data_IF_529223572320
#
_entry.id   IF_529223572320
#
_cell.length_a   1.000
_cell.length_b   1.000
_cell.length_c   1.000
_cell.angle_alpha   90.00
_cell.angle_beta   90.00
_cell.angle_gamma   90.00
#
_symmetry.space_group_name_H-M   'P 1'
#
loop_
_entity.id
_entity.type
_entity.pdbx_description
1 polymer ?
#
# COMPACT_ATOMS: atom_id res chain seq x y z
N UNK A 1 -25.08 -23.00 -39.29
CA UNK A 1 -24.04 -22.22 -37.92
C UNK A 1 -22.92 -22.16 -38.71
N UNK A 2 -22.68 -21.07 -39.27
CA UNK A 2 -21.27 -21.02 -40.41
C UNK A 2 -20.08 -20.61 -38.47
N UNK A 3 -18.80 -21.40 -39.14
CA UNK A 3 -18.04 -21.19 -37.98
C UNK A 3 -17.44 -19.72 -38.23
N UNK A 4 -16.96 -18.80 -37.00
CA UNK A 4 -16.62 -17.76 -36.94
C UNK A 4 -15.38 -17.55 -36.70
N UNK A 5 -14.38 -16.53 -36.42
CA UNK A 5 -13.28 -16.23 -35.93
C UNK A 5 -13.06 -16.79 -34.50
N UNK A 6 -12.25 -17.06 -34.10
CA UNK A 6 -12.13 -17.33 -32.38
C UNK A 6 -11.62 -16.75 -31.31
N UNK A 7 -10.27 -16.14 -31.90
CA UNK A 7 -9.43 -14.66 -31.41
C UNK A 7 -9.40 -13.87 -31.92
N UNK A 8 -9.15 -12.82 -31.86
CA UNK A 8 -8.39 -11.30 -31.88
C UNK A 8 -7.65 -10.67 -31.41
N UNK A 9 -7.07 -10.13 -30.79
CA UNK A 9 -5.97 -9.06 -30.58
C UNK A 9 -6.36 -7.75 -30.92
N UNK A 10 -6.37 -7.43 -32.21
CA UNK A 10 -6.52 -6.43 -33.28
C UNK A 10 -7.79 -5.43 -32.63
N UNK A 11 -6.90 -4.15 -32.88
CA UNK A 11 -7.92 -3.03 -32.68
C UNK A 11 -7.30 -2.68 -30.59
N UNK A 12 -6.90 -3.91 -30.48
CA UNK A 12 -7.00 -3.28 -28.49
C UNK A 12 -5.60 -2.48 -28.11
N UNK A 13 -4.75 -2.59 -28.38
CA UNK A 13 -3.10 -1.43 -28.48
C UNK A 13 -4.53 -0.24 -28.74
N UNK A 14 -4.55 -0.27 -30.18
CA UNK A 14 -4.60 1.54 -30.16
C UNK A 14 -6.05 1.87 -29.26
N UNK A 15 -7.02 1.24 -28.67
CA UNK A 15 -7.71 1.26 -27.69
C UNK A 15 -7.36 1.62 -26.37
N UNK A 16 -6.47 1.29 -26.39
CA UNK A 16 -5.76 1.11 -24.61
C UNK A 16 -4.73 2.05 -24.74
N UNK A 17 -4.48 2.62 -25.79
CA UNK A 17 -3.48 3.90 -26.17
C UNK A 17 -4.68 5.34 -26.68
N UNK A 18 -5.59 5.19 -26.45
CA UNK A 18 -6.66 6.41 -27.31
C UNK A 18 -6.57 7.24 -25.49
N UNK A 19 -6.78 6.62 -24.58
CA UNK A 19 -6.85 7.39 -23.27
C UNK A 19 -5.03 7.29 -22.87
N UNK A 20 -4.09 6.54 -23.63
CA UNK A 20 -2.96 6.40 -22.79
C UNK A 20 -3.17 5.37 -21.71
N UNK A 21 -2.02 4.46 -21.51
CA UNK A 21 -1.93 3.78 -20.34
C UNK A 21 -1.18 4.20 -19.25
N UNK A 22 -1.94 4.40 -18.59
CA UNK A 22 -1.36 5.43 -17.39
C UNK A 22 -0.65 4.67 -16.29
N UNK A 23 0.65 5.11 -16.10
CA UNK A 23 1.07 4.37 -14.81
C UNK A 23 0.30 4.59 -13.51
N UNK A 24 0.44 3.80 -12.65
CA UNK A 24 -0.06 3.44 -11.27
C UNK A 24 0.36 5.04 -10.58
N UNK A 25 -0.35 5.78 -9.71
CA UNK A 25 0.16 6.81 -8.90
C UNK A 25 0.65 6.58 -7.90
N UNK A 26 1.63 6.78 -7.49
CA UNK A 26 2.84 6.24 -6.19
C UNK A 26 2.00 7.44 -5.25
N UNK A 27 1.05 6.92 -4.14
CA UNK A 27 1.24 7.45 -2.95
C UNK A 27 1.62 7.10 -2.26
N UNK A 28 2.41 8.20 -1.08
CA UNK A 28 3.15 7.79 0.42
C UNK A 28 2.76 6.65 1.09
N UNK A 29 3.29 5.21 1.01
CA UNK A 29 3.53 4.31 2.06
C UNK A 29 2.16 3.30 2.63
N UNK A 30 1.44 2.92 2.13
CA UNK A 30 0.69 1.72 2.43
C UNK A 30 1.74 0.62 2.98
N UNK A 31 0.93 0.18 4.59
CA UNK A 31 1.51 -0.95 5.51
C UNK A 31 0.59 -2.39 5.25
N UNK A 32 0.05 -2.01 4.12
CA UNK A 32 -0.54 -3.35 4.11
C UNK A 32 0.62 -4.55 3.41
N UNK A 33 -0.08 -5.76 3.57
CA UNK A 33 1.51 -6.75 3.52
C UNK A 33 2.34 -6.82 4.48
N UNK A 34 2.72 -5.73 5.20
CA UNK A 34 3.81 -5.96 6.27
C UNK A 34 3.55 -6.77 7.32
N UNK A 35 4.88 -7.47 8.16
CA UNK A 35 4.19 -8.58 9.17
C UNK A 35 3.89 -7.33 9.96
N UNK A 36 2.62 -8.50 10.67
CA UNK A 36 2.12 -7.46 12.23
C UNK A 36 3.04 -7.26 13.43
N UNK A 37 4.06 -8.20 13.30
CA UNK A 37 4.92 -7.97 14.66
C UNK A 37 5.49 -6.39 14.33
N UNK A 38 6.47 -6.30 12.89
CA UNK A 38 7.03 -5.46 12.43
C UNK A 38 6.28 -3.99 12.43
N UNK A 39 5.22 -3.88 12.00
CA UNK A 39 4.17 -2.64 12.78
C UNK A 39 4.28 -2.25 13.96
N UNK A 40 3.61 -3.39 14.77
CA UNK A 40 3.50 -3.07 16.00
C UNK A 40 5.01 -2.52 16.61
N UNK A 41 6.14 -3.14 16.32
CA UNK A 41 7.18 -2.58 16.61
C UNK A 41 7.52 -1.31 16.42
N UNK A 42 7.35 -0.78 14.77
CA UNK A 42 7.08 0.29 14.44
C UNK A 42 6.44 1.57 14.72
N UNK A 43 5.16 1.23 15.26
CA UNK A 43 4.07 1.92 16.19
C UNK A 43 4.51 2.03 17.02
N UNK A 44 5.51 1.48 18.26
CA UNK A 44 6.21 2.07 19.38
C UNK A 44 7.28 2.51 19.29
N UNK A 45 7.82 2.18 18.12
CA UNK A 45 9.32 3.28 18.10
C UNK A 45 8.88 4.57 17.77
N UNK A 46 7.89 5.03 16.45
CA UNK A 46 7.34 6.00 16.44
C UNK A 46 7.09 6.83 17.71
N UNK A 47 6.10 6.04 18.92
CA UNK A 47 5.59 6.63 19.28
C UNK A 47 6.09 7.56 20.80
N UNK A 48 7.61 6.41 21.34
CA UNK A 48 8.49 6.62 22.10
C UNK A 48 9.13 7.60 21.54
N UNK A 49 9.59 7.86 20.65
CA UNK A 49 10.75 8.29 20.00
C UNK A 49 10.78 9.53 20.75
N UNK A 50 11.44 9.97 20.94
CA UNK A 50 12.30 11.64 21.61
C UNK A 50 12.71 11.64 23.00
N UNK A 51 11.58 10.58 23.71
CA UNK A 51 11.01 11.28 24.68
C UNK A 51 11.77 9.33 25.23
N UNK A 52 11.43 8.97 24.89
CA UNK A 52 11.82 7.81 25.59
C UNK A 52 10.78 7.07 26.39
N UNK A 53 10.73 5.37 26.34
CA UNK A 53 9.42 4.59 27.09
C UNK A 53 8.96 5.43 28.42
N UNK A 54 10.02 4.92 29.81
CA UNK A 54 9.63 5.10 30.41
C UNK A 54 9.85 6.58 30.85
N UNK A 55 10.00 7.88 30.53
CA UNK A 55 9.60 8.76 30.77
C UNK A 55 8.31 9.41 30.28
N UNK A 56 7.81 8.53 28.93
CA UNK A 56 6.52 9.06 28.30
C UNK A 56 5.43 8.30 29.35
N UNK A 57 5.69 6.99 30.21
CA UNK A 57 4.65 6.30 30.80
C UNK A 57 5.22 6.91 32.26
N UNK A 58 6.14 7.55 32.36
CA UNK A 58 5.92 8.53 33.90
C UNK A 58 5.10 9.93 33.87
N UNK A 59 4.98 10.59 32.72
CA UNK A 59 4.41 11.49 32.57
C UNK A 59 3.01 11.39 31.70
N UNK A 60 2.54 10.72 31.09
CA UNK A 60 1.06 10.13 30.88
C UNK A 60 0.28 8.90 31.52
N UNK A 61 1.11 8.34 32.09
CA UNK A 61 0.77 7.22 33.42
C UNK A 61 0.74 5.65 32.43
N UNK A 62 0.49 4.44 32.84
CA UNK A 62 0.76 3.37 32.32
C UNK A 62 0.16 3.35 30.92
N UNK A 63 0.93 2.59 30.30
CA UNK A 63 -0.02 2.11 28.93
C UNK A 63 -0.51 0.81 28.44
N UNK A 64 -1.71 0.71 28.95
CA UNK A 64 -1.74 -0.89 28.74
C UNK A 64 -2.37 -1.50 27.33
#
# INVERSE_FOLDING_TARGET
>A
MAKKKNRSNHNQNRKDHRNGIKRIKIDPKDTEGISKKVLKNMSYARKYNGIGRVAFEEKYGPQD
#
